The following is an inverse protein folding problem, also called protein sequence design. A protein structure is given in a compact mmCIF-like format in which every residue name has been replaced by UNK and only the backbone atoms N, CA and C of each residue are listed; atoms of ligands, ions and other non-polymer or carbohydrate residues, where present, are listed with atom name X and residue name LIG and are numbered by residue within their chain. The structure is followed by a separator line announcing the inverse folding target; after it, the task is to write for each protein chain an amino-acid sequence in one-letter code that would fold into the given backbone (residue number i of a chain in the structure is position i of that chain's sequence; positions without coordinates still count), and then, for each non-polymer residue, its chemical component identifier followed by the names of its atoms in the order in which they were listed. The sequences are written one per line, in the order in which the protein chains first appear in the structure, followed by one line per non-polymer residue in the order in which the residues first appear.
data_IF_221844903849
#
_entry.id   IF_221844903849
#
_cell.length_a   1.000
_cell.length_b   1.000
_cell.length_c   1.000
_cell.angle_alpha   90.00
_cell.angle_beta   90.00
_cell.angle_gamma   90.00
#
_symmetry.space_group_name_H-M   'P 1'
#
loop_
_entity.id
_entity.type
_entity.pdbx_description
1 polymer ?
#
# COMPACT_ATOMS: atom_id res chain seq x y z
N UNK A 1 -43.26 7.89 21.51
CA UNK A 1 -41.99 7.26 21.42
C UNK A 1 -41.83 6.79 19.55
N UNK A 2 -42.98 7.28 18.59
CA UNK A 2 -42.15 7.16 17.46
C UNK A 2 -41.18 8.15 17.54
N UNK A 3 -41.17 9.41 18.29
CA UNK A 3 -40.34 10.60 18.08
C UNK A 3 -38.68 10.22 18.43
N UNK A 4 -39.24 10.04 19.24
CA UNK A 4 -37.76 9.25 20.22
C UNK A 4 -37.06 8.84 19.70
N UNK A 5 -37.60 7.88 18.60
CA UNK A 5 -36.74 6.71 18.05
C UNK A 5 -36.27 7.27 16.83
N UNK A 6 -36.87 7.71 15.90
CA UNK A 6 -36.41 8.90 15.00
C UNK A 6 -35.82 9.70 14.91
N UNK A 7 -34.92 10.60 16.16
CA UNK A 7 -34.47 10.90 16.86
C UNK A 7 -33.18 10.48 17.17
N UNK A 8 -32.82 9.34 18.06
CA UNK A 8 -32.07 8.20 17.91
C UNK A 8 -31.58 8.06 16.82
N UNK A 9 -32.18 7.60 15.84
CA UNK A 9 -31.75 7.21 14.50
C UNK A 9 -31.32 7.69 13.48
N UNK A 10 -31.67 9.19 13.80
CA UNK A 10 -31.02 10.18 13.19
C UNK A 10 -29.55 10.77 13.73
N UNK A 11 -29.69 10.82 15.19
CA UNK A 11 -28.26 11.17 15.64
C UNK A 11 -27.33 10.19 15.23
N UNK A 12 -27.96 8.72 15.16
CA UNK A 12 -26.82 7.67 14.96
C UNK A 12 -25.99 7.89 13.56
N UNK A 13 -27.37 8.24 13.08
CA UNK A 13 -26.74 8.39 10.71
C UNK A 13 -25.93 9.77 10.82
N UNK A 14 -26.55 10.79 12.01
CA UNK A 14 -25.15 12.18 11.55
C UNK A 14 -23.71 11.60 12.35
N UNK A 15 -23.50 11.13 13.39
CA UNK A 15 -22.26 10.63 13.95
C UNK A 15 -21.47 9.84 12.62
N UNK A 16 -22.19 8.87 12.18
CA UNK A 16 -21.82 7.65 11.50
C UNK A 16 -21.24 9.11 10.08
N UNK A 17 -22.35 9.41 9.67
CA UNK A 17 -21.62 10.46 8.70
C UNK A 17 -20.74 11.32 8.70
N UNK A 18 -20.55 11.83 10.17
CA UNK A 18 -19.53 12.79 10.45
C UNK A 18 -18.29 11.95 10.50
N UNK A 19 -18.36 10.79 10.84
CA UNK A 19 -16.83 9.48 11.09
C UNK A 19 -16.53 9.55 9.58
N UNK A 20 -17.30 9.25 8.40
CA UNK A 20 -16.86 9.45 7.05
C UNK A 20 -16.94 10.46 6.60
N UNK A 21 -17.12 11.24 6.55
CA UNK A 21 -16.69 12.45 6.16
C UNK A 21 -14.93 12.67 6.76
N UNK A 22 -14.80 12.47 8.02
CA UNK A 22 -13.08 12.55 9.04
C UNK A 22 -12.42 11.75 7.95
N UNK A 23 -13.13 10.92 8.22
CA UNK A 23 -12.19 9.54 7.08
C UNK A 23 -11.82 9.52 5.44
N UNK A 24 -12.87 10.35 5.32
CA UNK A 24 -12.61 10.36 3.45
C UNK A 24 -11.80 11.79 3.33
N UNK A 25 -11.55 12.61 4.35
CA UNK A 25 -10.80 13.86 4.24
C UNK A 25 -9.33 13.34 4.58
N UNK A 26 -9.62 12.60 5.46
CA UNK A 26 -8.29 12.30 6.32
C UNK A 26 -7.20 11.14 5.23
N UNK A 27 -8.29 10.32 4.30
CA UNK A 27 -7.71 9.52 2.93
C UNK A 27 -7.38 10.58 1.79
N UNK A 28 -7.92 11.81 1.40
CA UNK A 28 -8.02 12.57 0.63
C UNK A 28 -6.47 13.62 0.78
N UNK A 29 -6.52 13.86 2.08
CA UNK A 29 -5.32 14.78 2.60
C UNK A 29 -3.93 13.24 2.28
N UNK A 30 -4.20 12.45 3.00
CA UNK A 30 -3.10 11.12 2.72
C UNK A 30 -2.40 11.20 1.23
N UNK A 31 -3.90 10.82 0.24
CA UNK A 31 -3.39 11.00 -0.61
C UNK A 31 -2.30 11.95 -1.52
N UNK A 32 -2.48 13.12 -1.10
CA UNK A 32 -1.61 14.07 -1.21
C UNK A 32 0.01 13.69 -0.80
N UNK A 33 0.17 13.35 0.39
CA UNK A 33 1.40 12.95 0.67
C UNK A 33 1.91 11.42 -0.30
N UNK A 34 1.21 10.91 -0.84
CA UNK A 34 1.83 9.73 -1.55
C UNK A 34 3.11 10.29 -2.61
N UNK A 35 2.35 11.28 -3.30
CA UNK A 35 3.60 11.70 -4.13
C UNK A 35 4.97 11.97 -3.31
N UNK A 36 5.08 12.37 -1.87
CA UNK A 36 6.45 12.46 -1.10
C UNK A 36 6.69 11.11 -1.00
N UNK A 37 6.13 10.02 -0.73
CA UNK A 37 6.45 8.93 -0.14
C UNK A 37 6.70 8.09 -1.47
N UNK A 38 6.52 8.48 -2.98
CA UNK A 38 7.24 7.94 -4.17
C UNK A 38 8.34 8.34 -4.20
N UNK A 39 8.76 9.39 -4.38
CA UNK A 39 9.88 10.14 -4.06
C UNK A 39 10.85 9.68 -3.38
N UNK A 40 10.29 9.34 -1.77
CA UNK A 40 11.04 8.51 -0.99
C UNK A 40 11.39 7.15 -1.33
N UNK A 41 10.46 6.83 -2.50
CA UNK A 41 10.41 5.22 -2.36
C UNK A 41 12.20 5.31 -3.76
N UNK A 42 11.71 6.05 -4.36
CA UNK A 42 12.62 6.71 -6.05
C UNK A 42 14.15 6.88 -5.32
N UNK A 43 14.12 7.38 -4.15
CA UNK A 43 15.44 8.08 -3.67
C UNK A 43 16.19 6.95 -3.09
N UNK A 44 15.73 5.82 -2.46
CA UNK A 44 16.10 4.80 -1.70
C UNK A 44 16.61 3.97 -2.73
N UNK A 45 15.80 3.43 -3.96
CA UNK A 45 16.19 2.80 -4.96
C UNK A 45 17.37 3.29 -5.79
N UNK A 46 17.58 4.19 -5.46
CA UNK A 46 19.07 5.29 -6.61
C UNK A 46 20.39 5.30 -5.22
N UNK A 47 19.70 4.89 -3.84
CA UNK A 47 21.14 4.72 -2.71
C UNK A 47 20.81 5.76 -1.89
N UNK A 48 20.00 6.37 -2.33
CA UNK A 48 20.10 8.15 -1.42
C UNK A 48 20.08 8.32 0.03
N UNK A 49 19.03 7.01 0.01
CA UNK A 49 18.61 7.17 1.48
C UNK A 49 19.39 5.78 2.48
N UNK A 50 21.23 5.59 2.43
CA UNK A 50 21.50 4.31 2.83
C UNK A 50 21.88 5.13 4.21
N UNK A 51 22.28 6.08 4.48
CA UNK A 51 22.56 6.55 5.67
C UNK A 51 22.64 8.07 5.68
N UNK A 52 22.85 8.72 6.73
CA UNK A 52 22.48 9.93 7.27
C UNK A 52 21.11 10.53 7.37
N UNK A 53 21.24 12.38 7.64
CA UNK A 53 19.72 12.78 8.28
C UNK A 53 18.52 12.32 6.99
N UNK A 54 19.30 12.45 5.86
CA UNK A 54 17.70 12.03 5.02
C UNK A 54 17.31 10.44 5.47
N UNK A 55 18.31 9.58 5.44
CA UNK A 55 17.30 8.34 6.07
C UNK A 55 16.54 8.35 7.36
N UNK A 56 16.81 9.48 7.93
CA UNK A 56 16.24 9.24 9.49
C UNK A 56 14.95 10.24 9.50
N UNK A 57 15.42 11.21 8.57
CA UNK A 57 13.94 11.70 8.03
C UNK A 57 12.76 11.23 7.49
N UNK A 58 13.47 9.79 6.34
CA UNK A 58 12.88 9.48 5.62
C UNK A 58 11.77 8.36 6.48
N UNK A 59 12.79 7.58 7.29
CA UNK A 59 12.24 6.77 8.49
C UNK A 59 11.38 7.46 9.46
N UNK A 60 11.31 8.36 9.83
CA UNK A 60 10.35 8.98 10.95
C UNK A 60 9.17 9.39 10.00
N UNK A 61 9.33 10.07 8.84
CA UNK A 61 8.36 10.62 8.06
C UNK A 61 7.22 9.16 7.71
N UNK A 62 8.10 8.24 7.46
CA UNK A 62 7.18 7.01 7.21
C UNK A 62 6.27 6.46 8.36
N UNK A 63 7.01 6.29 9.80
CA UNK A 63 6.83 6.09 10.78
C UNK A 63 5.68 6.91 11.69
N UNK A 64 5.47 8.29 11.19
CA UNK A 64 4.62 9.21 11.29
C UNK A 64 3.16 8.54 10.45
N UNK A 65 3.51 8.74 9.57
CA UNK A 65 2.48 8.03 8.57
C UNK A 65 1.52 6.50 8.88
N UNK A 66 2.75 5.54 9.34
CA UNK A 66 1.95 4.22 9.34
C UNK A 66 1.33 4.52 11.03
N UNK A 67 1.34 5.52 12.06
CA UNK A 67 0.92 5.81 13.06
C UNK A 67 -0.30 6.30 12.90
N UNK A 68 -0.56 7.25 11.56
CA UNK A 68 -1.88 7.69 10.97
C UNK A 68 -2.63 6.66 9.81
N UNK A 69 -2.20 5.43 10.04
CA UNK A 69 -2.87 3.76 9.62
C UNK A 69 -2.67 4.33 8.08
N UNK A 70 -1.71 5.06 7.86
CA UNK A 70 -1.21 5.26 6.08
C UNK A 70 -0.36 3.93 5.59
N UNK A 71 -0.89 3.23 5.37
CA UNK A 71 0.00 1.57 4.81
C UNK A 71 0.17 1.49 3.78
N UNK A 72 1.06 1.11 3.10
CA UNK A 72 1.54 0.95 1.86
C UNK A 72 1.23 -1.16 1.87
N UNK A 73 1.27 -0.99 0.64
CA UNK A 73 0.84 -2.50 0.26
C UNK A 73 1.50 -2.67 -1.58
N UNK A 74 1.87 -4.39 -1.60
CA UNK A 74 2.07 -4.74 -3.07
C UNK A 74 3.61 -4.72 -2.45
N UNK A 75 3.49 -6.24 -2.68
CA UNK A 75 5.28 -6.83 -2.22
C UNK A 75 5.44 -7.56 -3.57
N UNK A 76 6.79 -7.93 -3.32
CA UNK A 76 7.10 -9.01 -4.89
C UNK A 76 6.46 -10.26 -4.42
N UNK A 77 6.31 -11.10 -4.90
CA UNK A 77 6.02 -12.24 -4.19
C UNK A 77 4.26 -12.59 -3.40
N UNK A 78 3.64 -11.36 -3.45
CA UNK A 78 2.41 -11.61 -3.41
C UNK A 78 1.41 -12.04 -4.21
N UNK A 79 0.79 -12.46 -3.79
CA UNK A 79 -0.75 -13.22 -4.59
C UNK A 79 -1.51 -11.88 -5.97
N UNK A 80 -1.61 -12.05 -6.91
CA UNK A 80 -2.03 -10.76 -8.08
C UNK A 80 -3.53 -10.92 -7.54
N UNK A 81 -4.36 -9.78 -7.30
CA UNK A 81 -5.48 -9.26 -7.20
C UNK A 81 -5.83 -8.36 -7.68
N UNK A 82 -6.93 -8.22 -8.36
CA UNK A 82 -7.27 -7.02 -9.65
C UNK A 82 -8.07 -6.40 -9.01
N UNK A 83 -8.55 -6.41 -7.59
CA UNK A 83 -9.16 -5.44 -6.96
C UNK A 83 -7.86 -4.61 -6.51
N UNK A 84 -6.88 -4.72 -6.27
CA UNK A 84 -5.98 -3.34 -5.42
C UNK A 84 -4.96 -3.85 -6.20
N UNK A 85 -4.06 -4.67 -6.91
CA UNK A 85 -2.88 -3.85 -8.42
C UNK A 85 -3.96 -4.25 -9.40
N UNK A 86 -2.55 -2.86 -9.81
CA UNK A 86 -3.04 -2.65 -11.68
C UNK A 86 -1.65 -3.22 -12.30
N UNK A 87 -2.12 -4.14 -13.03
CA UNK A 87 -1.36 -5.27 -13.65
C UNK A 87 -0.55 -4.09 -14.86
N UNK A 88 0.26 -3.75 -15.55
CA UNK A 88 0.90 -2.56 -16.10
C UNK A 88 1.28 -4.16 -17.32
N UNK A 89 1.87 -4.61 -17.03
CA UNK A 89 2.72 -6.48 -17.81
C UNK A 89 2.03 -7.04 -16.98
N UNK A 90 2.13 -8.13 -17.91
CA UNK A 90 1.69 -9.53 -17.38
C UNK A 90 3.21 -10.25 -17.84
N UNK A 91 4.17 -11.10 -17.03
CA UNK A 91 5.15 -12.01 -17.65
C UNK A 91 4.60 -12.95 -17.60
N UNK A 92 3.82 -13.76 -16.74
CA UNK A 92 3.51 -15.14 -16.24
C UNK A 92 2.94 -15.88 -17.66
N UNK A 93 3.22 -17.04 -17.50
CA UNK A 93 2.70 -18.08 -18.32
C UNK A 93 1.65 -18.73 -18.06
N UNK A 94 0.78 -18.17 -17.61
CA UNK A 94 -0.74 -18.69 -17.79
C UNK A 94 -1.22 -19.34 -16.30
N UNK A 95 -0.10 -19.86 -15.40
CA UNK A 95 -0.62 -20.40 -14.17
C UNK A 95 -1.03 -19.14 -13.08
N UNK A 96 -0.25 -19.62 -12.02
CA UNK A 96 -0.79 -18.79 -10.87
C UNK A 96 -0.10 -17.43 -10.94
N UNK A 97 -0.29 -16.35 -10.84
CA UNK A 97 -0.22 -15.19 -11.03
C UNK A 97 0.36 -14.20 -9.56
N UNK A 98 1.24 -13.96 -9.59
CA UNK A 98 2.20 -12.71 -8.43
C UNK A 98 2.70 -11.94 -8.41
N UNK A 99 3.25 -10.92 -7.85
CA UNK A 99 3.88 -9.95 -7.81
C UNK A 99 5.21 -10.04 -8.50
N UNK A 100 5.15 -9.71 -9.98
CA UNK A 100 7.05 -9.74 -9.97
C UNK A 100 8.23 -8.48 -10.02
N UNK A 101 7.30 -7.36 -9.38
CA UNK A 101 8.11 -6.46 -9.53
C UNK A 101 6.97 -5.10 -8.59
N UNK A 102 7.18 -4.51 -7.95
CA UNK A 102 6.19 -3.34 -7.82
C UNK A 102 6.87 -1.74 -8.36
N UNK A 103 6.25 -1.20 -9.38
CA UNK A 103 6.40 -0.12 -9.69
C UNK A 103 6.42 1.52 -8.87
N UNK A 104 5.09 0.99 -8.37
CA UNK A 104 4.62 2.16 -7.53
C UNK A 104 3.67 1.46 -6.29
N UNK A 105 3.96 1.37 -5.36
CA UNK A 105 2.80 0.94 -3.86
C UNK A 105 1.98 0.93 -3.70
N UNK A 106 0.72 0.56 -3.39
CA UNK A 106 -0.40 0.96 -3.25
C UNK A 106 -0.60 1.28 -1.83
N UNK A 107 -1.54 1.97 -1.91
CA UNK A 107 -1.77 2.63 0.00
C UNK A 107 -3.08 2.33 0.23
N UNK A 108 -3.11 2.03 1.66
CA UNK A 108 -4.45 1.93 2.58
C UNK A 108 -4.46 3.53 3.72
N UNK A 109 -6.10 3.56 3.55
CA UNK A 109 -5.75 4.20 5.33
C UNK A 109 -6.85 3.91 5.82
N UNK A 110 -6.41 2.85 6.98
CA UNK A 110 -7.08 2.47 7.87
C UNK A 110 -7.91 0.98 6.71
N UNK A 111 -8.97 1.14 6.79
CA UNK A 111 -9.83 0.33 5.91
C UNK A 111 -10.28 0.48 4.32
N UNK A 112 -9.52 1.85 4.13
CA UNK A 112 -9.80 2.66 2.92
C UNK A 112 -9.03 2.65 2.01
N UNK A 113 -9.14 1.94 0.52
CA UNK A 113 -8.09 1.89 -0.41
C UNK A 113 -7.60 3.46 -0.94
N UNK A 114 -6.59 3.77 -0.64
CA UNK A 114 -6.41 4.71 -1.40
C UNK A 114 -6.02 5.05 -3.42
N UNK A 115 -4.88 4.27 -3.27
CA UNK A 115 -4.49 3.44 -4.95
C UNK A 115 -4.15 2.30 -4.77
N UNK A 116 -4.23 1.90 -5.86
CA UNK A 116 -3.87 0.41 -6.43
C UNK A 116 -2.04 0.39 -6.26
N UNK A 117 -1.62 -0.62 -6.02
CA UNK A 117 -0.61 -1.04 -6.47
C UNK A 117 -0.15 -1.05 -8.11
N UNK A 118 1.24 -0.18 -8.78
CA UNK A 118 1.34 -0.71 -10.26
C UNK A 118 2.46 -1.88 -10.16
N UNK A 119 2.00 -2.84 -11.00
CA UNK A 119 2.58 -4.14 -10.54
C UNK A 119 2.85 -4.68 -12.46
N UNK A 120 3.91 -5.16 -11.91
CA UNK A 120 4.27 -6.25 -13.49
C UNK A 120 3.97 -8.02 -12.75
N UNK A 121 3.31 -8.49 -13.25
CA UNK A 121 3.02 -10.05 -13.09
C UNK A 121 3.75 -10.72 -13.73
N UNK A 122 4.51 -12.14 -12.38
CA UNK A 122 5.21 -12.95 -13.07
C UNK A 122 4.73 -14.37 -12.54
N UNK A 123 5.62 -15.32 -13.03
CA UNK A 123 5.47 -17.01 -12.19
C UNK A 123 5.46 -16.46 -10.91
N UNK A 124 5.35 -17.34 -10.11
CA UNK A 124 5.82 -17.51 -8.82
C UNK A 124 7.29 -18.63 -8.38
N UNK A 125 7.99 -17.02 -7.87
CA UNK A 125 9.79 -18.00 -7.76
C UNK A 125 9.64 -19.02 -7.06
N UNK A 126 10.27 -20.25 -7.18
CA UNK A 126 11.08 -21.40 -6.40
C UNK A 126 12.23 -20.82 -5.70
N UNK A 127 11.58 -20.70 -4.53
CA UNK A 127 12.95 -20.19 -3.22
C UNK A 127 13.90 -21.33 -3.20
N UNK A 128 13.58 -22.39 -3.34
CA UNK A 128 14.26 -24.15 -2.70
C UNK A 128 15.04 -23.89 -3.81
N UNK A 129 14.77 -24.03 -4.90
CA UNK A 129 15.52 -24.13 -6.22
C UNK A 129 16.58 -22.67 -6.42
N UNK A 130 16.23 -21.71 -6.14
CA UNK A 130 17.09 -20.97 -6.35
C UNK A 130 17.79 -20.45 -5.33
N UNK A 131 17.63 -20.39 -3.85
CA UNK A 131 18.83 -20.65 -2.82
C UNK A 131 19.64 -22.29 -3.34
N UNK A 132 19.31 -23.30 -3.65
CA UNK A 132 20.26 -24.43 -3.52
C UNK A 132 21.13 -24.00 -4.72
N UNK A 133 20.75 -23.36 -5.89
CA UNK A 133 21.43 -23.21 -6.97
C UNK A 133 22.30 -22.36 -6.91
N UNK A 134 22.29 -21.39 -6.05
CA UNK A 134 23.45 -20.40 -5.36
C UNK A 134 24.61 -21.04 -4.47
N UNK A 135 24.10 -21.96 -3.80
CA UNK A 135 24.66 -22.36 -2.65
C UNK A 135 25.27 -23.54 -3.51
N UNK A 136 25.32 -24.40 -4.18
CA UNK A 136 26.27 -25.37 -5.49
C UNK A 136 26.90 -24.46 -5.99
N UNK A 137 27.03 -23.65 -6.56
CA UNK A 137 28.09 -23.03 -7.30
C UNK A 137 29.05 -22.44 -6.34
N UNK A 138 28.72 -22.07 -5.00
CA UNK A 138 29.98 -21.37 -4.43
C UNK A 138 31.02 -23.08 -3.64
#
# INVERSE_FOLDING_TARGET
MYKRQEYANYRRRTERERGQIAEHAKAKFAGELLQLLDDLDLAEQHGDLNEGPLKAFADKFRSVLAGQKVEAFGAEGDAFNPEIHEAVQDLSSGGEQVIGSVLRKGYNVGDKLIRNAMVIIADPAEPAEEADTAGEDA
#
